data_IF_175967508287
#
_entry.id   IF_175967508287
#
_cell.length_a   1.000
_cell.length_b   1.000
_cell.length_c   1.000
_cell.angle_alpha   90.00
_cell.angle_beta   90.00
_cell.angle_gamma   90.00
#
_symmetry.space_group_name_H-M   'P 1'
#
loop_
_entity.id
_entity.type
_entity.pdbx_description
1 polymer ?
#
# COMPACT_ATOMS: atom_id res chain seq x y z
N UNK A 1 11.03 25.91 -26.36
CA UNK A 1 10.86 25.85 -25.27
C UNK A 1 10.11 25.33 -24.88
N UNK A 2 8.90 25.14 -24.97
CA UNK A 2 7.76 24.12 -24.58
C UNK A 2 7.55 23.00 -24.75
N UNK A 3 8.45 22.24 -25.84
CA UNK A 3 8.74 20.66 -25.66
C UNK A 3 9.63 20.38 -24.66
N UNK A 4 10.75 21.52 -24.34
CA UNK A 4 11.03 21.01 -22.86
C UNK A 4 10.94 20.99 -22.31
N UNK A 5 10.06 22.06 -21.74
CA UNK A 5 8.89 21.99 -20.51
C UNK A 5 8.24 20.85 -20.29
N UNK A 6 7.57 20.29 -21.69
CA UNK A 6 6.88 19.03 -20.87
C UNK A 6 7.65 17.86 -20.80
N UNK A 7 8.69 17.90 -21.69
CA UNK A 7 9.49 16.54 -21.06
C UNK A 7 10.26 16.80 -19.46
N UNK A 8 10.39 18.09 -18.89
CA UNK A 8 10.92 18.24 -17.81
C UNK A 8 9.52 17.48 -16.99
N UNK A 9 8.60 18.26 -17.33
CA UNK A 9 7.65 17.65 -16.46
C UNK A 9 6.66 16.32 -16.32
N UNK A 10 7.04 16.23 -17.52
CA UNK A 10 6.70 14.24 -17.56
C UNK A 10 8.02 13.95 -16.77
N UNK A 11 8.74 13.75 -17.06
CA UNK A 11 10.42 13.27 -16.22
C UNK A 11 9.85 13.60 -14.57
N UNK A 12 9.45 14.89 -14.32
CA UNK A 12 9.29 15.23 -12.92
C UNK A 12 7.90 14.14 -11.97
N UNK A 13 6.82 13.91 -12.95
CA UNK A 13 5.48 13.59 -12.76
C UNK A 13 6.28 12.15 -12.55
N UNK A 14 6.68 11.25 -13.45
CA UNK A 14 6.91 9.53 -13.50
C UNK A 14 7.91 9.39 -12.30
N UNK A 15 9.15 10.46 -11.95
CA UNK A 15 10.04 10.28 -10.48
C UNK A 15 9.05 10.26 -9.70
N UNK A 16 8.18 11.19 -8.98
CA UNK A 16 7.30 11.43 -7.94
C UNK A 16 5.94 9.85 -8.06
N UNK A 17 5.71 9.63 -9.43
CA UNK A 17 5.00 8.29 -8.92
C UNK A 17 5.79 6.98 -8.99
N UNK A 18 7.13 7.26 -9.09
CA UNK A 18 7.36 5.77 -9.02
C UNK A 18 9.50 5.71 -8.66
N UNK A 19 9.70 6.76 -8.45
CA UNK A 19 11.12 7.32 -8.00
C UNK A 19 12.12 7.21 -9.14
N UNK A 20 12.03 6.19 -9.93
CA UNK A 20 12.86 5.54 -11.13
C UNK A 20 12.31 6.24 -12.33
N UNK A 21 10.64 6.57 -12.75
CA UNK A 21 10.26 6.54 -14.04
C UNK A 21 10.94 7.52 -14.95
N UNK A 22 11.23 8.95 -13.97
CA UNK A 22 11.59 9.81 -14.63
C UNK A 22 13.23 9.75 -15.23
N UNK A 23 14.62 8.66 -14.50
CA UNK A 23 15.27 8.32 -15.22
C UNK A 23 15.16 7.67 -16.12
N UNK A 24 14.16 6.45 -16.21
CA UNK A 24 14.17 5.71 -17.02
C UNK A 24 13.60 6.58 -18.81
N UNK A 25 12.86 7.62 -18.66
CA UNK A 25 12.09 8.25 -19.67
C UNK A 25 13.46 8.93 -20.42
N UNK A 26 14.29 9.42 -19.51
CA UNK A 26 15.43 10.65 -20.22
C UNK A 26 16.47 9.75 -21.56
N UNK A 27 16.49 8.80 -20.42
CA UNK A 27 17.26 7.49 -21.04
C UNK A 27 16.30 7.17 -22.47
N UNK A 28 15.40 7.15 -22.43
CA UNK A 28 14.38 6.37 -23.62
C UNK A 28 14.50 7.71 -24.37
N UNK A 29 14.59 9.40 -24.36
CA UNK A 29 14.47 10.00 -25.21
C UNK A 29 16.16 10.19 -25.52
N UNK A 30 17.07 9.96 -24.75
CA UNK A 30 18.38 10.03 -25.37
C UNK A 30 18.32 8.99 -26.80
N UNK A 31 18.61 7.59 -25.87
CA UNK A 31 17.91 6.55 -26.94
C UNK A 31 17.16 6.73 -28.24
N UNK A 32 16.18 7.33 -28.19
CA UNK A 32 14.92 7.50 -29.49
C UNK A 32 15.94 8.61 -30.24
N UNK A 33 16.71 9.08 -29.29
CA UNK A 33 17.49 10.52 -30.75
C UNK A 33 18.66 9.84 -31.53
N UNK A 34 19.39 9.19 -30.56
CA UNK A 34 20.53 8.43 -30.86
C UNK A 34 19.93 7.63 -32.30
N UNK A 35 19.00 6.74 -31.81
CA UNK A 35 18.08 5.65 -33.01
C UNK A 35 18.01 6.53 -33.87
N UNK A 36 17.11 7.78 -33.95
CA UNK A 36 16.31 8.11 -35.10
C UNK A 36 15.30 8.21 -35.06
N UNK A 37 14.74 7.49 -33.79
CA UNK A 37 13.62 7.02 -33.97
C UNK A 37 12.57 8.23 -34.00
N UNK A 38 11.81 8.72 -35.23
CA UNK A 38 10.94 9.67 -34.55
C UNK A 38 8.95 9.07 -34.47
N UNK A 39 8.87 8.27 -34.58
CA UNK A 39 7.62 8.22 -34.92
C UNK A 39 7.13 7.56 -33.03
N UNK A 40 6.20 8.20 -32.90
CA UNK A 40 5.32 8.08 -31.05
C UNK A 40 5.24 6.60 -30.79
N UNK A 41 4.78 5.61 -31.56
CA UNK A 41 4.99 4.44 -30.86
C UNK A 41 5.83 3.92 -30.80
N UNK A 42 6.95 4.17 -31.53
CA UNK A 42 8.38 3.29 -31.56
C UNK A 42 9.09 4.17 -30.20
N UNK A 43 8.91 5.42 -29.54
CA UNK A 43 9.86 6.39 -28.51
C UNK A 43 8.54 6.15 -27.22
N UNK A 44 7.41 5.08 -27.46
CA UNK A 44 6.71 4.58 -26.38
C UNK A 44 7.12 3.24 -25.47
N UNK A 45 7.05 2.51 -26.71
CA UNK A 45 7.46 1.17 -26.44
C UNK A 45 9.18 1.15 -25.99
N UNK A 46 9.79 1.89 -26.72
CA UNK A 46 10.93 2.08 -26.29
C UNK A 46 11.02 2.76 -24.44
N UNK A 47 10.09 3.56 -24.14
CA UNK A 47 9.88 4.11 -22.74
C UNK A 47 9.61 2.43 -22.42
N UNK A 48 8.35 1.81 -22.81
CA UNK A 48 7.57 0.86 -21.53
C UNK A 48 9.44 -0.25 -21.75
N UNK A 49 9.86 -0.66 -22.58
CA UNK A 49 10.89 -1.20 -22.22
C UNK A 49 12.16 -0.95 -21.24
N UNK A 50 12.59 0.84 -21.61
CA UNK A 50 13.85 0.98 -20.41
C UNK A 50 12.94 0.90 -18.99
N UNK A 51 11.65 1.48 -18.83
CA UNK A 51 10.95 1.21 -17.49
C UNK A 51 11.02 -0.29 -17.15
N UNK A 52 10.50 -1.06 -18.26
CA UNK A 52 10.48 -2.60 -17.28
C UNK A 52 11.80 -2.98 -16.99
N UNK A 53 12.97 -2.47 -18.29
CA UNK A 53 14.39 -3.21 -17.47
C UNK A 53 15.12 -2.51 -16.06
N UNK A 54 14.58 -0.87 -16.29
CA UNK A 54 14.85 -0.43 -14.57
C UNK A 54 14.03 -0.56 -13.67
N UNK A 55 12.73 -1.01 -14.38
CA UNK A 55 12.27 -1.98 -12.50
C UNK A 55 13.08 -3.40 -12.15
N UNK A 56 13.21 -4.42 -13.66
CA UNK A 56 13.94 -5.00 -13.04
C UNK A 56 14.89 -4.98 -11.81
N UNK A 57 16.12 -4.04 -12.82
CA UNK A 57 17.67 -3.79 -12.35
C UNK A 57 17.16 -3.36 -10.76
N UNK A 58 15.70 -2.62 -10.60
CA UNK A 58 15.33 -2.02 -8.76
C UNK A 58 15.61 -3.18 -7.82
N UNK A 59 15.21 -4.03 -8.88
CA UNK A 59 14.76 -5.21 -7.65
C UNK A 59 16.36 -5.92 -7.10
N UNK A 60 17.32 -5.67 -7.95
CA UNK A 60 18.52 -6.35 -7.61
C UNK A 60 19.24 -5.19 -6.96
N UNK A 61 18.73 -4.08 -6.65
CA UNK A 61 19.61 -3.02 -6.52
C UNK A 61 19.44 -2.45 -5.04
N UNK A 62 17.98 -2.17 -5.07
CA UNK A 62 17.24 -1.91 -3.54
C UNK A 62 17.85 -2.94 -2.46
N UNK A 63 18.44 -3.64 -2.31
CA UNK A 63 19.11 -4.36 -0.93
C UNK A 63 19.98 -3.48 -0.59
N UNK A 64 21.07 -2.79 -1.36
CA UNK A 64 22.25 -2.05 -0.99
C UNK A 64 21.82 -0.96 -0.68
N UNK A 65 20.01 -0.10 -0.48
CA UNK A 65 19.69 1.07 0.04
C UNK A 65 19.14 0.36 1.47
N UNK A 66 18.70 -1.34 1.89
CA UNK A 66 18.60 -1.84 2.83
C UNK A 66 16.97 -1.79 2.68
N UNK A 67 16.46 -2.21 1.27
CA UNK A 67 14.97 -2.26 0.67
C UNK A 67 14.72 -3.77 0.17
N UNK A 68 13.93 -4.29 0.18
CA UNK A 68 13.63 -5.28 -0.28
C UNK A 68 12.03 -5.52 -1.10
N UNK A 69 11.80 -5.99 -2.24
CA UNK A 69 10.34 -5.74 -2.83
C UNK A 69 9.75 -7.04 -2.24
N UNK A 70 8.46 -6.63 -2.21
CA UNK A 70 7.51 -7.69 -1.43
C UNK A 70 7.17 -8.48 -2.60
N UNK A 71 6.60 -9.51 -2.97
CA UNK A 71 6.67 -10.74 -3.94
C UNK A 71 5.46 -9.70 -4.89
N UNK A 72 5.55 -9.68 -6.27
CA UNK A 72 4.37 -9.53 -6.90
C UNK A 72 3.23 -10.13 -7.77
N UNK A 73 4.34 -11.33 -7.35
CA UNK A 73 3.79 -12.85 -8.34
C UNK A 73 3.17 -13.21 -7.26
N UNK A 74 2.04 -13.70 -7.29
CA UNK A 74 1.44 -14.86 -6.47
C UNK A 74 1.69 -16.71 -7.14
N UNK A 75 2.03 -16.83 -6.21
CA UNK A 75 1.93 -18.71 -6.57
C UNK A 75 0.48 -19.04 -5.29
N UNK A 76 -0.20 -20.09 -5.86
CA UNK A 76 -1.65 -20.74 -5.54
C UNK A 76 -1.16 -21.45 -3.84
N UNK A 77 0.44 -21.16 -3.33
CA UNK A 77 1.09 -21.66 -2.00
C UNK A 77 1.43 -20.41 -1.32
N UNK A 78 1.34 -18.81 -1.67
CA UNK A 78 1.97 -17.77 -1.76
C UNK A 78 0.28 -17.18 -0.22
N UNK A 79 1.17 -16.79 0.54
CA UNK A 79 0.02 -16.46 2.03
C UNK A 79 0.12 -15.09 2.02
N UNK A 80 1.08 -14.20 1.65
CA UNK A 80 1.39 -12.82 1.73
C UNK A 80 1.27 -12.35 -0.30
N UNK A 81 0.61 -11.47 -0.90
CA UNK A 81 0.18 -11.23 -1.73
C UNK A 81 0.13 -9.41 -1.70
N UNK A 82 0.77 -8.98 -2.51
CA UNK A 82 0.55 -7.56 -2.74
C UNK A 82 -0.88 -7.71 -3.37
N UNK A 83 -1.89 -6.66 -2.92
CA UNK A 83 -3.13 -7.08 -3.82
C UNK A 83 -3.61 -6.01 -5.11
N UNK A 84 -2.58 -5.41 -5.24
CA UNK A 84 -2.37 -5.13 -7.05
C UNK A 84 -1.39 -4.92 -7.66
N UNK A 85 -1.35 -5.15 -9.09
CA UNK A 85 0.11 -5.01 -9.67
C UNK A 85 0.25 -3.52 -9.96
N UNK A 86 -0.51 -2.38 -9.32
CA UNK A 86 -0.52 -1.07 -9.60
C UNK A 86 0.69 -0.68 -8.44
N UNK A 87 0.82 -1.16 -7.36
CA UNK A 87 2.37 -1.23 -6.63
C UNK A 87 3.49 -1.40 -6.75
N UNK A 88 3.45 -2.54 -7.76
CA UNK A 88 5.06 -3.25 -8.16
C UNK A 88 4.91 -2.36 -9.41
N UNK A 89 4.16 -2.31 -10.37
CA UNK A 89 4.49 -1.70 -11.90
C UNK A 89 4.70 0.08 -11.02
N UNK A 90 4.33 0.87 -10.52
CA UNK A 90 5.01 1.76 -9.78
C UNK A 90 5.95 1.98 -8.64
N UNK A 91 6.74 0.67 -8.78
CA UNK A 91 7.80 0.30 -7.60
C UNK A 91 7.79 0.65 -6.04
N UNK A 92 6.07 0.48 -5.39
CA UNK A 92 5.76 1.38 -4.07
C UNK A 92 5.59 -0.23 -3.64
N UNK A 93 6.50 -0.63 -3.87
CA UNK A 93 5.92 -2.08 -3.21
C UNK A 93 7.44 -2.76 -2.04
N UNK A 94 8.33 -1.91 -1.48
CA UNK A 94 9.67 -2.11 -1.31
C UNK A 94 9.45 -1.44 0.33
N UNK A 95 10.48 -2.83 1.05
CA UNK A 95 10.36 -2.45 2.58
C UNK A 95 11.32 -2.91 3.16
N UNK A 96 11.56 -2.74 4.21
CA UNK A 96 13.05 -2.80 5.00
C UNK A 96 12.88 -4.45 5.51
N UNK A 97 14.45 -5.49 5.23
CA UNK A 97 14.41 -6.51 5.46
C UNK A 97 13.62 -7.46 6.77
N UNK A 98 13.33 -6.78 7.63
CA UNK A 98 12.89 -6.94 9.08
C UNK A 98 11.49 -6.70 9.15
N UNK A 99 10.71 -5.89 8.19
CA UNK A 99 9.36 -5.51 8.23
C UNK A 99 8.70 -6.66 6.98
N UNK A 100 9.62 -7.43 6.01
CA UNK A 100 8.78 -8.05 5.17
C UNK A 100 8.93 -9.46 5.76
N UNK A 101 9.82 -9.82 6.78
CA UNK A 101 9.73 -11.33 7.63
C UNK A 101 8.80 -10.87 8.55
N UNK A 102 8.40 -9.65 9.37
CA UNK A 102 7.20 -9.76 10.30
C UNK A 102 5.81 -10.08 9.31
N UNK A 103 5.70 -9.58 8.13
CA UNK A 103 4.23 -9.68 6.91
C UNK A 103 4.16 -10.97 6.63
N UNK A 104 5.74 -11.98 6.18
CA UNK A 104 5.72 -13.05 5.96
C UNK A 104 5.74 -13.85 7.19
N UNK A 105 5.84 -13.63 8.59
CA UNK A 105 5.31 -14.61 9.63
C UNK A 105 3.73 -14.36 10.16
N UNK A 106 3.38 -13.17 9.97
CA UNK A 106 1.88 -12.83 10.06
C UNK A 106 0.99 -13.53 9.08
N UNK A 107 1.38 -13.48 8.04
CA UNK A 107 0.75 -14.16 6.53
C UNK A 107 0.23 -15.66 7.22
N UNK A 108 1.90 -16.48 7.73
CA UNK A 108 2.28 -17.92 7.89
C UNK A 108 1.02 -18.29 9.09
N UNK A 109 0.98 -16.91 10.21
CA UNK A 109 0.15 -17.21 11.82
C UNK A 109 -1.20 -17.39 10.99
N UNK A 110 -1.69 -16.81 10.09
CA UNK A 110 -2.82 -16.32 9.75
C UNK A 110 -3.51 -17.64 9.07
N UNK A 111 -2.57 -18.20 7.89
CA UNK A 111 -3.08 -19.29 7.54
C UNK A 111 -2.74 -20.49 8.71
N UNK A 112 -2.39 -20.50 9.19
CA UNK A 112 -2.05 -21.55 10.34
C UNK A 112 -3.51 -21.77 10.97
N UNK A 113 -3.95 -20.43 11.52
CA UNK A 113 -5.05 -20.06 12.86
C UNK A 113 -6.30 -20.37 11.82
N UNK A 114 -6.32 -19.69 10.34
CA UNK A 114 -7.62 -19.86 9.60
C UNK A 114 -7.38 -20.56 8.73
N UNK A 115 -6.63 -22.18 8.01
CA UNK A 115 -6.50 -22.46 6.42
C UNK A 115 -7.03 -21.69 5.68
N UNK A 116 -5.97 -21.79 4.60
CA UNK A 116 -6.68 -20.77 3.65
C UNK A 116 -6.21 -19.58 3.40
N UNK A 117 -6.03 -18.82 4.45
CA UNK A 117 -6.25 -17.63 4.60
C UNK A 117 -4.70 -16.31 4.17
N UNK A 118 -5.83 -15.86 3.20
CA UNK A 118 -4.60 -14.97 2.32
C UNK A 118 -4.32 -13.74 3.13
N UNK A 119 -3.36 -13.17 3.15
CA UNK A 119 -3.00 -11.71 3.83
C UNK A 119 -2.28 -10.83 2.54
N UNK A 120 -3.34 -9.77 2.40
CA UNK A 120 -3.22 -8.81 1.38
C UNK A 120 -2.45 -7.68 2.21
N UNK A 121 -0.66 -7.43 1.17
CA UNK A 121 0.20 -6.46 1.29
C UNK A 121 -0.69 -4.96 0.25
N UNK A 122 -0.72 -3.82 0.79
CA UNK A 122 -1.06 -2.50 0.01
C UNK A 122 -0.29 -1.99 -0.15
N UNK A 123 -0.14 -0.61 -0.15
CA UNK A 123 0.93 0.57 -0.11
C UNK A 123 2.24 0.20 0.86
N UNK A 124 3.48 0.27 0.44
CA UNK A 124 4.76 0.23 1.05
C UNK A 124 5.85 1.02 0.85
N UNK A 125 6.79 1.35 0.31
CA UNK A 125 7.51 2.28 0.12
C UNK A 125 8.54 2.03 -1.26
N UNK A 126 8.63 3.08 -1.69
CA UNK A 126 10.08 3.32 -2.90
C UNK A 126 11.18 2.78 -2.17
N UNK A 127 12.27 2.32 -3.63
CA UNK A 127 13.13 1.66 -3.46
C UNK A 127 14.41 1.96 -2.91
N UNK A 128 14.38 3.43 -3.04
CA UNK A 128 16.14 3.80 -2.83
C UNK A 128 16.56 4.88 -1.70
N UNK A 129 15.32 5.70 -1.89
CA UNK A 129 15.77 7.36 -0.98
C UNK A 129 14.77 7.45 -0.29
N UNK A 130 15.43 7.37 1.35
CA UNK A 130 14.49 8.40 2.55
C UNK A 130 14.41 9.40 2.72
N UNK A 131 12.87 9.66 2.72
CA UNK A 131 12.22 10.95 2.52
C UNK A 131 11.47 11.20 1.79
N UNK A 132 11.49 9.95 0.66
CA UNK A 132 10.75 10.68 -0.87
C UNK A 132 9.31 10.80 -0.78
N UNK A 133 8.64 11.68 -1.39
CA UNK A 133 7.19 12.22 -1.01
C UNK A 133 6.44 10.36 -1.79
N UNK A 134 5.85 9.62 -0.75
CA UNK A 134 4.75 8.87 -1.49
C UNK A 134 3.00 9.32 -1.21
N UNK A 135 2.68 9.52 -2.19
CA UNK A 135 1.31 10.65 -2.48
C UNK A 135 0.06 9.15 -2.01
N UNK A 136 -0.98 9.24 -1.46
CA UNK A 136 -1.52 9.34 -0.68
C UNK A 136 -0.60 9.77 0.58
N UNK A 137 0.63 8.39 0.55
CA UNK A 137 1.07 7.64 2.27
C UNK A 137 2.21 8.48 2.41
N UNK A 138 2.45 9.77 2.99
CA UNK A 138 3.17 10.54 3.70
C UNK A 138 4.27 9.85 4.42
N UNK A 139 3.49 9.09 5.19
CA UNK A 139 4.52 8.58 6.15
C UNK A 139 5.32 6.73 5.60
N UNK A 140 5.19 6.51 4.41
CA UNK A 140 5.65 5.56 4.38
C UNK A 140 7.11 6.40 3.35
N UNK A 141 8.13 6.75 3.91
CA UNK A 141 9.30 7.44 3.67
C UNK A 141 10.56 6.69 3.63
N UNK A 142 10.04 5.68 4.68
CA UNK A 142 11.64 5.04 5.80
C UNK A 142 11.07 3.00 5.09
N UNK A 143 10.50 2.64 4.52
CA UNK A 143 9.94 1.41 4.30
C UNK A 143 9.82 0.30 5.53
N UNK A 144 10.13 1.49 6.83
CA UNK A 144 9.35 0.82 8.00
C UNK A 144 7.74 0.49 8.23
N UNK A 145 6.92 1.04 6.92
CA UNK A 145 5.72 1.18 6.74
C UNK A 145 4.77 0.39 6.05
N UNK A 146 3.72 -0.50 6.30
CA UNK A 146 3.35 -1.35 5.41
C UNK A 146 2.27 -1.31 5.64
N UNK A 147 1.02 -1.09 4.70
CA UNK A 147 -0.50 -1.03 4.97
C UNK A 147 -0.72 -2.67 4.58
N UNK A 148 -1.88 -3.38 5.13
CA UNK A 148 -2.22 -4.81 4.73
C UNK A 148 -4.01 -4.11 4.44
N UNK A 149 -4.30 -5.06 3.72
CA UNK A 149 -6.10 -4.62 3.56
C UNK A 149 -6.75 -5.51 4.69
N UNK A 150 -7.88 -5.16 5.24
CA UNK A 150 -8.70 -6.19 6.56
C UNK A 150 -9.10 -7.05 5.70
N UNK A 151 -9.34 -8.58 6.76
CA UNK A 151 -10.58 -9.66 5.92
C UNK A 151 -11.66 -9.29 6.22
N UNK A 152 -12.22 -9.53 5.05
CA UNK A 152 -13.79 -9.13 4.66
C UNK A 152 -14.31 -10.60 4.20
N UNK A 153 -15.96 -10.35 4.86
CA UNK A 153 -16.89 -11.46 4.45
C UNK A 153 -17.88 -10.34 4.03
N UNK A 154 -18.32 -11.50 2.89
CA UNK A 154 -19.51 -11.34 1.99
C UNK A 154 -21.06 -10.56 3.18
N UNK A 155 -22.23 -10.22 2.42
CA UNK A 155 -23.29 -9.47 3.03
C UNK A 155 -23.88 -10.66 3.87
N UNK A 156 -23.92 -12.41 3.63
CA UNK A 156 -24.00 -13.47 4.02
C UNK A 156 -23.18 -14.12 5.66
N UNK A 157 -22.19 -13.22 5.20
CA UNK A 157 -21.17 -13.05 6.37
C UNK A 157 -19.92 -14.57 6.27
N UNK A 158 -19.96 -14.81 4.97
CA UNK A 158 -18.67 -15.91 4.40
C UNK A 158 -17.67 -15.28 4.28
N UNK A 159 -16.25 -15.54 4.86
CA UNK A 159 -15.06 -15.13 4.43
C UNK A 159 -14.57 -15.52 2.88
N UNK A 160 -14.72 -13.91 2.84
CA UNK A 160 -13.81 -14.11 1.66
C UNK A 160 -12.21 -14.06 1.55
N UNK A 161 -12.00 -15.61 1.04
CA UNK A 161 -9.81 -15.22 0.99
C UNK A 161 -9.30 -14.60 -0.59
N UNK A 162 -9.89 -14.17 -1.35
CA UNK A 162 -9.20 -13.56 -2.32
C UNK A 162 -9.79 -12.05 -3.07
N UNK A 163 -9.83 -11.55 -2.11
CA UNK A 163 -11.14 -10.14 -2.24
C UNK A 163 -10.91 -9.06 -1.16
N UNK A 164 -10.70 -7.78 -1.45
CA UNK A 164 -11.05 -6.75 -1.23
C UNK A 164 -12.22 -6.10 -1.89
N UNK A 165 -12.69 -5.26 -1.11
CA UNK A 165 -14.31 -4.10 -1.22
C UNK A 165 -13.46 -3.54 -3.03
N UNK A 166 -12.01 -2.81 -3.07
CA UNK A 166 -11.51 -2.11 -4.08
C UNK A 166 -10.72 -2.83 -4.55
N UNK A 167 -10.30 -2.25 -5.73
CA UNK A 167 -9.17 -3.30 -7.13
C UNK A 167 -7.95 -2.89 -5.91
N UNK A 168 -7.55 -1.61 -5.48
CA UNK A 168 -5.99 -1.48 -5.34
C UNK A 168 -6.57 -1.50 -3.39
N UNK A 169 -7.44 -2.18 -2.89
CA UNK A 169 -7.12 -1.96 -1.38
C UNK A 169 -7.36 -0.94 -0.27
N UNK A 170 -8.03 0.13 -1.03
CA UNK A 170 -8.04 1.22 -0.22
C UNK A 170 -9.61 2.29 -1.28
N UNK A 171 -10.14 3.18 0.10
CA UNK A 171 -11.04 4.12 -0.70
C UNK A 171 -12.53 3.12 -0.80
N UNK A 172 -12.49 2.04 -0.15
CA UNK A 172 -14.11 1.35 0.34
C UNK A 172 -14.14 1.38 1.49
N UNK A 173 -14.47 2.30 2.52
CA UNK A 173 -14.78 2.85 3.95
C UNK A 173 -15.51 1.71 4.71
N UNK A 174 -15.24 0.95 5.45
CA UNK A 174 -16.00 0.67 6.72
C UNK A 174 -16.73 1.55 7.77
N UNK A 175 -17.65 1.74 6.89
CA UNK A 175 -18.85 3.59 7.42
C UNK A 175 -18.69 3.21 9.17
N UNK A 176 -19.00 3.88 9.78
CA UNK A 176 -18.76 4.02 10.92
C UNK A 176 -20.78 3.80 11.41
N UNK A 177 -21.48 3.30 12.37
CA UNK A 177 -22.66 2.75 13.02
C UNK A 177 -22.83 4.08 13.25
N UNK A 178 -24.51 3.90 13.80
CA UNK A 178 -24.98 4.81 14.49
C UNK A 178 -24.29 5.11 16.32
N UNK A 179 -23.94 5.90 16.35
CA UNK A 179 -23.93 6.13 17.48
C UNK A 179 -22.08 5.49 17.99
N UNK A 180 -21.31 5.26 16.74
CA UNK A 180 -19.80 5.58 16.87
C UNK A 180 -19.14 6.45 17.15
N UNK A 181 -17.95 6.59 17.47
CA UNK A 181 -17.21 7.21 17.88
C UNK A 181 -16.47 8.05 16.52
N UNK A 182 -16.62 9.43 16.15
CA UNK A 182 -16.62 10.56 15.04
C UNK A 182 -15.46 11.20 15.65
N UNK A 183 -14.42 11.13 15.66
CA UNK A 183 -13.52 12.25 16.17
C UNK A 183 -13.02 13.31 15.13
N UNK A 184 -13.54 13.23 14.05
CA UNK A 184 -13.21 14.49 12.89
C UNK A 184 -14.92 14.38 12.52
N UNK A 185 -15.87 14.44 13.07
CA UNK A 185 -17.14 14.68 12.44
C UNK A 185 -16.83 16.63 12.73
N UNK A 186 -17.53 16.92 11.63
CA UNK A 186 -17.20 18.58 12.12
C UNK A 186 -16.64 18.89 10.95
N UNK A 187 -15.51 18.46 10.86
CA UNK A 187 -14.72 19.31 9.79
C UNK A 187 -14.09 19.38 8.17
N UNK A 188 -14.10 20.57 7.64
CA UNK A 188 -14.68 20.93 6.67
C UNK A 188 -13.26 21.18 6.10
N UNK A 189 -11.82 20.47 6.31
CA UNK A 189 -11.06 21.08 5.69
C UNK A 189 -10.42 20.53 4.29
N UNK A 190 -10.33 21.70 3.26
CA UNK A 190 -10.06 21.58 1.60
C UNK A 190 -9.13 21.22 1.22
N UNK A 191 -7.48 21.38 2.41
CA UNK A 191 -6.51 20.44 1.86
C UNK A 191 -6.30 19.22 2.37
N UNK A 192 -6.73 18.56 2.47
CA UNK A 192 -6.89 17.20 3.32
C UNK A 192 -6.29 15.58 2.31
N UNK A 193 -5.70 14.62 2.79
CA UNK A 193 -5.87 13.47 2.23
C UNK A 193 -6.81 12.30 3.23
N UNK A 194 -7.59 12.86 4.38
CA UNK A 194 -8.92 12.36 4.90
C UNK A 194 -10.13 12.71 3.85
N UNK A 195 -9.96 11.53 2.13
CA UNK A 195 -11.61 11.77 1.82
C UNK A 195 -12.48 10.59 2.18
N UNK A 196 -13.31 10.72 1.70
CA UNK A 196 -14.77 10.13 2.23
C UNK A 196 -15.18 9.52 1.06
N UNK A 197 -14.97 10.33 -0.02
CA UNK A 197 -15.79 9.38 -1.26
C UNK A 197 -17.07 9.21 -1.35
N UNK A 198 -17.70 9.78 -0.68
CA UNK A 198 -19.25 9.51 -0.27
C UNK A 198 -20.42 9.13 -1.55
N UNK A 199 -19.91 9.60 -2.54
CA UNK A 199 -20.64 9.59 -3.97
C UNK A 199 -20.12 7.93 -4.51
N UNK A 200 -19.24 7.44 -4.03
CA UNK A 200 -18.10 6.54 -4.13
C UNK A 200 -18.72 5.46 -3.72
N UNK A 201 -19.30 5.62 -2.49
CA UNK A 201 -19.23 4.27 -1.86
C UNK A 201 -20.12 3.23 -1.81
N UNK A 202 -21.29 3.92 -2.65
CA UNK A 202 -22.18 2.54 -3.01
C UNK A 202 -22.09 1.73 -4.26
N UNK A 203 -21.07 1.93 -4.95
CA UNK A 203 -20.08 1.35 -6.28
C UNK A 203 -19.39 0.26 -5.59
N UNK A 204 -18.90 0.24 -4.52
CA UNK A 204 -17.71 -1.00 -4.16
C UNK A 204 -18.96 -1.75 -3.67
N UNK A 205 -18.67 -3.43 -3.87
CA UNK A 205 -19.20 -4.25 -3.02
C UNK A 205 -19.70 -3.96 -1.52
N UNK A 206 -20.96 -4.25 -1.18
CA UNK A 206 -21.43 -4.62 -0.13
C UNK A 206 -21.02 -5.36 1.50
N UNK A 207 -19.16 -5.31 1.19
CA UNK A 207 -18.30 -6.50 1.90
C UNK A 207 -18.36 -5.56 3.25
N UNK A 208 -17.88 -6.50 4.02
CA UNK A 208 -17.63 -5.84 5.34
C UNK A 208 -16.16 -6.73 6.17
N UNK A 209 -15.58 -5.82 7.55
CA UNK A 209 -14.17 -6.76 7.84
C UNK A 209 -14.92 -8.06 8.33
N UNK A 210 -14.15 -8.94 8.36
CA UNK A 210 -14.87 -10.16 8.95
C UNK A 210 -13.32 -10.08 10.75
N UNK A 211 -14.14 -10.09 11.52
CA UNK A 211 -13.93 -9.31 12.44
C UNK A 211 -12.83 -10.35 13.41
N UNK A 212 -13.32 -11.92 13.20
CA UNK A 212 -12.30 -12.90 14.09
C UNK A 212 -10.74 -12.72 13.18
N UNK A 213 -10.66 -13.07 11.95
CA UNK A 213 -9.40 -13.00 11.60
C UNK A 213 -9.13 -11.48 11.51
N UNK A 214 -9.98 -10.34 11.45
CA UNK A 214 -8.96 -9.13 11.42
C UNK A 214 -8.47 -9.02 13.12
N UNK A 215 -9.17 -9.02 14.35
CA UNK A 215 -8.83 -9.60 15.31
C UNK A 215 -7.79 -10.09 15.53
N UNK A 216 -7.86 -11.31 15.69
CA UNK A 216 -6.72 -12.16 15.47
C UNK A 216 -5.05 -11.89 14.65
N UNK A 217 -5.93 -11.03 13.32
CA UNK A 217 -3.91 -10.67 13.31
C UNK A 217 -3.53 -9.40 13.95
N UNK A 218 -4.29 -8.51 14.24
CA UNK A 218 -4.15 -7.73 15.03
C UNK A 218 -3.21 -7.89 16.56
N UNK A 219 -3.75 -8.83 17.22
CA UNK A 219 -3.77 -9.50 18.52
C UNK A 219 -1.95 -9.97 18.09
N UNK A 220 -1.93 -10.58 16.90
CA UNK A 220 -0.66 -11.23 16.93
C UNK A 220 0.59 -10.30 16.49
N UNK A 221 0.01 -9.30 16.23
CA UNK A 221 0.78 -7.97 15.59
C UNK A 221 1.09 -7.17 17.16
N UNK A 222 0.28 -7.02 17.52
CA UNK A 222 0.51 -6.56 19.20
C UNK A 222 1.24 -7.29 20.23
N UNK A 223 1.49 -8.65 19.93
CA UNK A 223 2.25 -9.94 20.73
C UNK A 223 3.79 -10.03 19.93
N UNK A 224 3.53 -11.09 19.26
CA UNK A 224 4.52 -11.41 18.64
C UNK A 224 5.40 -10.16 17.68
N UNK A 225 4.56 -9.55 17.06
CA UNK A 225 5.40 -8.20 15.68
C UNK A 225 5.64 -7.14 16.94
N UNK A 226 5.18 -7.06 18.20
CA UNK A 226 5.98 -5.96 19.45
C UNK A 226 7.47 -6.69 19.24
N UNK A 227 7.12 -7.90 20.57
CA UNK A 227 8.25 -8.55 20.59
C UNK A 227 9.23 -9.04 19.40
N UNK A 228 8.76 -9.71 18.71
CA UNK A 228 9.89 -10.41 17.79
C UNK A 228 10.51 -8.99 16.79
N UNK A 229 9.65 -8.62 16.36
CA UNK A 229 9.61 -7.40 15.33
C UNK A 229 10.21 -6.05 15.63
N UNK A 230 10.24 -5.39 16.64
CA UNK A 230 10.29 -4.49 17.05
C UNK A 230 8.79 -3.31 16.61
N UNK A 231 7.55 -4.05 16.76
CA UNK A 231 6.46 -3.23 16.28
C UNK A 231 5.86 -2.04 16.96
N UNK A 232 5.85 -1.24 16.28
CA UNK A 232 5.96 0.54 17.47
C UNK A 232 4.23 1.10 17.74
N UNK A 233 3.66 0.58 16.24
CA UNK A 233 2.76 1.73 16.03
C UNK A 233 1.41 0.66 14.68
N UNK A 234 0.30 0.66 15.30
CA UNK A 234 -0.99 0.09 14.36
C UNK A 234 -1.43 1.23 14.31
N UNK A 235 -2.17 1.74 12.91
CA UNK A 235 -3.59 2.63 13.22
C UNK A 235 -5.10 2.09 12.62
N UNK A 236 -6.09 2.58 12.93
CA UNK A 236 -7.05 1.57 13.03
C UNK A 236 -8.22 3.07 13.18
N UNK A 237 -9.39 3.36 13.13
CA UNK A 237 -10.24 4.22 12.99
C UNK A 237 -11.28 3.97 14.53
N UNK A 238 -10.92 5.00 15.24
CA UNK A 238 -11.72 4.22 16.61
C UNK A 238 -12.86 3.38 16.99
N UNK A 239 -13.52 3.73 15.85
CA UNK A 239 -14.99 2.96 15.65
C UNK A 239 -14.82 1.87 15.47
N UNK A 240 -14.11 0.84 14.58
CA UNK A 240 -13.29 -0.13 14.02
C UNK A 240 -12.53 -0.65 15.33
N UNK A 241 -11.48 0.12 15.76
CA UNK A 241 -11.13 -0.34 17.51
C UNK A 241 -12.06 -0.76 18.07
N UNK A 242 -13.43 -0.41 18.53
CA UNK A 242 -14.24 -0.04 19.25
C UNK A 242 -15.45 -1.27 19.26
N UNK A 243 -15.31 -1.80 17.99
CA UNK A 243 -16.33 -2.63 17.04
C UNK A 243 -14.93 -4.10 17.16
N UNK A 244 -13.90 -4.05 17.02
CA UNK A 244 -13.30 -5.46 17.33
C UNK A 244 -12.37 -5.45 18.54
N UNK A 245 -13.15 -4.78 19.96
CA UNK A 245 -12.68 -4.78 20.94
C UNK A 245 -11.30 -4.80 21.12
N UNK A 246 -10.58 -4.10 20.17
CA UNK A 246 -9.25 -3.89 20.82
C UNK A 246 -8.83 -2.96 21.84
N UNK A 247 -8.16 -3.31 23.01
CA UNK A 247 -7.54 -2.39 23.68
C UNK A 247 -6.24 -1.81 24.14
N UNK A 248 -5.58 -2.88 22.75
CA UNK A 248 -3.53 -2.91 23.02
C UNK A 248 -3.33 -0.85 22.68
N UNK A 249 -2.00 -0.91 23.51
CA UNK A 249 -1.88 0.74 23.52
C UNK A 249 -0.92 1.12 22.50
N UNK A 250 -0.38 0.02 21.44
CA UNK A 250 0.38 -0.04 19.86
C UNK A 250 -0.81 0.80 19.43
N UNK A 251 -1.91 0.08 19.27
CA UNK A 251 -3.13 0.41 18.26
C UNK A 251 -3.61 2.17 18.74
N UNK A 252 -3.46 2.59 17.72
CA UNK A 252 -3.58 4.17 17.85
C UNK A 252 -4.62 4.65 16.50
N UNK A 253 -5.33 5.64 17.20
CA UNK A 253 -5.69 6.55 16.06
C UNK A 253 -4.35 7.44 15.74
N UNK A 254 -4.41 7.78 14.31
CA UNK A 254 -3.55 8.60 13.45
C UNK A 254 -3.80 10.02 13.24
N UNK A 255 -5.13 10.78 13.85
CA UNK A 255 -4.95 11.70 14.21
C UNK A 255 -6.14 12.37 12.59
N UNK A 256 -6.89 13.49 12.80
CA UNK A 256 -7.93 13.87 11.77
C UNK A 256 -7.40 14.76 10.49
N UNK A 257 -5.81 14.82 10.01
CA UNK A 257 -4.83 15.04 9.47
C UNK A 257 -4.16 14.27 8.67
N UNK A 258 -4.67 13.04 8.61
CA UNK A 258 -3.97 11.82 7.62
C UNK A 258 -5.52 10.95 7.16
N UNK A 259 -4.65 10.46 6.44
CA UNK A 259 -5.86 9.26 5.56
C UNK A 259 -6.81 8.45 6.77
N UNK A 260 -7.76 8.43 6.46
CA UNK A 260 -8.98 7.46 7.16
C UNK A 260 -7.82 6.01 7.28
N UNK A 261 -8.09 5.18 8.24
CA UNK A 261 -7.58 4.11 8.14
C UNK A 261 -8.81 2.79 8.14
N UNK A 262 -10.01 3.30 7.74
CA UNK A 262 -11.13 2.34 8.07
C UNK A 262 -11.78 1.19 6.42
N UNK A 263 -10.23 1.69 5.74
CA UNK A 263 -10.51 0.88 4.28
C UNK A 263 -9.04 -0.14 4.70
N UNK A 264 -8.11 0.13 5.54
CA UNK A 264 -6.73 -1.12 5.72
C UNK A 264 -6.17 -0.41 7.00
N UNK A 265 -5.50 -1.42 7.50
CA UNK A 265 -4.47 -1.87 8.40
C UNK A 265 -2.97 -0.65 8.54
N UNK A 266 -2.40 0.10 8.93
CA UNK A 266 -1.23 0.55 8.92
C UNK A 266 -0.33 0.14 9.52
N UNK A 267 0.67 0.01 9.59
CA UNK A 267 1.54 -0.81 10.73
C UNK A 267 3.00 -0.38 10.60
N UNK A 268 3.79 0.40 11.83
CA UNK A 268 5.65 0.44 11.41
C UNK A 268 6.01 0.04 12.69
N UNK A 269 6.89 -0.42 11.95
CA UNK A 269 8.68 -0.69 12.79
C UNK A 269 9.39 -0.05 13.26
N UNK A 270 10.42 -0.28 14.14
CA UNK A 270 11.52 0.51 15.04
C UNK A 270 12.12 1.17 13.28
#
# INVERSE_FOLDING_TARGET
MLPFILHALAALILTLLTQIGGVAYLFALAAARICGLGRFPAKLALFLLCYAAATVATQFAAPAFGRVPLSCLSSAEDRLIVRSPIYCALNRNYVTPKLRDLAEALAAHMDAQFPGTVTFALDANFPFVNGFPLLPHLSHADGKKLDFAYYYKDAGGAFLNDATPSPIGYFAFEEPGLGDELPCAGRHDWLTTRWNFDALQPLFPAYRIEEQRTAAAVAWLTTEGVTRFGLQKIFIEPHLKNALGITDAHVRFQGCRAARHDDHLHIQIE
#
